data_IF_680124583012
#
_entry.id   IF_680124583012
#
_cell.length_a   1.000
_cell.length_b   1.000
_cell.length_c   1.000
_cell.angle_alpha   90.00
_cell.angle_beta   90.00
_cell.angle_gamma   90.00
#
_symmetry.space_group_name_H-M   'P 1'
#
loop_
_entity.id
_entity.type
_entity.pdbx_description
1 polymer ?
#
# COMPACT_ATOMS: atom_id res chain seq x y z
N UNK A 1 -9.97 13.99 51.01
CA UNK A 1 -8.60 13.69 50.16
C UNK A 1 -8.63 12.51 49.96
N UNK A 2 -8.74 11.89 48.84
CA UNK A 2 -8.62 11.13 47.99
C UNK A 2 -9.36 10.66 47.21
N UNK A 3 -9.17 11.43 46.13
CA UNK A 3 -9.27 11.54 44.59
C UNK A 3 -8.73 11.78 43.78
N UNK A 4 -7.19 11.16 43.65
CA UNK A 4 -6.40 11.93 43.00
C UNK A 4 -5.33 10.72 42.43
N UNK A 5 -5.52 9.37 42.87
CA UNK A 5 -4.54 7.99 42.61
C UNK A 5 -5.53 7.09 41.25
N UNK A 6 -6.45 7.80 40.66
CA UNK A 6 -7.19 6.32 39.39
C UNK A 6 -6.69 7.02 38.05
N UNK A 7 -6.10 7.80 37.93
CA UNK A 7 -6.05 8.40 36.13
C UNK A 7 -4.85 8.66 35.50
N UNK A 8 -3.73 7.53 36.21
CA UNK A 8 -2.28 7.14 35.37
C UNK A 8 -2.47 5.90 34.79
N UNK A 9 -3.13 5.02 34.74
CA UNK A 9 -2.91 3.54 34.47
C UNK A 9 -3.46 3.34 33.26
N UNK A 10 -4.55 4.11 32.46
CA UNK A 10 -5.56 3.77 31.41
C UNK A 10 -4.78 4.52 30.12
N UNK A 11 -4.18 5.07 30.36
CA UNK A 11 -3.61 5.77 29.09
C UNK A 11 -2.25 5.26 28.54
N UNK A 12 -1.66 3.88 29.01
CA UNK A 12 -0.58 3.38 28.32
C UNK A 12 -0.67 2.50 27.17
N UNK A 13 -2.01 2.16 27.53
CA UNK A 13 -2.33 0.53 26.55
C UNK A 13 -3.26 1.18 24.97
N UNK A 14 -3.65 2.06 25.32
CA UNK A 14 -4.46 2.72 23.17
C UNK A 14 -3.02 3.50 22.92
N UNK A 15 -1.89 3.42 23.23
CA UNK A 15 -0.51 4.03 22.81
C UNK A 15 -0.31 2.93 21.99
N UNK A 16 0.42 1.81 22.40
CA UNK A 16 0.76 0.71 22.01
C UNK A 16 -0.29 -0.40 20.97
N UNK A 17 -1.35 0.13 20.82
CA UNK A 17 -2.44 -0.79 20.22
C UNK A 17 -2.17 -0.07 19.15
N UNK A 18 -2.03 1.08 18.99
CA UNK A 18 -2.15 2.17 17.63
C UNK A 18 -0.50 1.93 16.82
N UNK A 19 0.59 1.79 17.35
CA UNK A 19 2.09 1.07 16.75
C UNK A 19 1.67 0.02 16.01
N UNK A 20 1.10 -1.30 17.06
CA UNK A 20 0.58 -2.52 16.58
C UNK A 20 -0.28 -2.97 15.45
N UNK A 21 -1.22 -2.03 15.92
CA UNK A 21 -1.99 -1.83 14.32
C UNK A 21 -1.75 -1.18 13.08
N UNK A 22 -0.62 -0.26 13.44
CA UNK A 22 -0.22 0.22 12.03
C UNK A 22 0.82 -1.01 11.37
N UNK A 23 1.80 -1.43 12.28
CA UNK A 23 2.41 -2.63 11.83
C UNK A 23 1.88 -4.08 11.33
N UNK A 24 0.50 -4.09 11.94
CA UNK A 24 -0.44 -4.92 10.88
C UNK A 24 -0.69 -4.38 9.62
N UNK A 25 -0.82 -3.69 9.49
CA UNK A 25 -1.19 -3.04 8.49
C UNK A 25 -0.25 -2.93 7.29
N UNK A 26 1.36 -2.11 7.66
CA UNK A 26 2.06 -2.39 6.98
C UNK A 26 2.47 -3.88 6.73
N UNK A 27 2.54 -4.92 7.58
CA UNK A 27 2.31 -6.59 6.98
C UNK A 27 1.27 -6.67 6.05
N UNK A 28 0.16 -6.31 5.89
CA UNK A 28 -1.15 -6.92 4.87
C UNK A 28 -0.37 -5.76 3.43
N UNK A 29 -0.07 -4.37 3.98
CA UNK A 29 0.02 -3.81 2.64
C UNK A 29 1.57 -4.19 2.31
N UNK A 30 2.51 -5.39 2.59
CA UNK A 30 3.62 -5.41 2.14
C UNK A 30 3.12 -6.67 1.34
N UNK A 31 2.30 -7.48 1.60
CA UNK A 31 1.52 -8.50 1.10
C UNK A 31 1.05 -8.32 0.14
N UNK A 32 0.20 -7.39 -0.12
CA UNK A 32 -0.24 -6.71 -1.24
C UNK A 32 0.31 -6.04 -2.09
N UNK A 33 1.89 -5.80 -2.01
CA UNK A 33 2.58 -4.95 -2.66
C UNK A 33 3.46 -6.54 -3.51
N UNK A 34 3.58 -7.73 -2.51
CA UNK A 34 4.13 -8.67 -3.61
C UNK A 34 3.22 -9.32 -4.29
N UNK A 35 1.84 -9.37 -4.37
CA UNK A 35 0.78 -9.49 -5.70
C UNK A 35 0.64 -8.34 -6.43
N UNK A 36 0.75 -7.03 -6.28
CA UNK A 36 0.95 -5.96 -7.30
C UNK A 36 2.12 -6.14 -8.37
N UNK A 37 3.72 -6.47 -7.30
CA UNK A 37 4.90 -6.70 -7.93
C UNK A 37 4.59 -7.53 -8.87
N UNK A 38 4.32 -8.75 -8.49
CA UNK A 38 4.04 -9.75 -9.60
C UNK A 38 3.22 -9.63 -10.99
N UNK A 39 1.82 -9.29 -10.21
CA UNK A 39 1.09 -8.67 -11.23
C UNK A 39 2.23 -7.73 -12.70
N UNK A 40 2.13 -6.82 -12.23
CA UNK A 40 3.17 -5.84 -12.53
C UNK A 40 4.35 -6.55 -13.41
N UNK A 41 4.82 -7.69 -13.14
CA UNK A 41 5.67 -8.50 -14.06
C UNK A 41 5.12 -9.16 -14.98
N UNK A 42 3.68 -9.80 -14.66
CA UNK A 42 2.88 -10.36 -15.82
C UNK A 42 2.81 -9.50 -16.87
N UNK A 43 2.40 -8.29 -16.30
CA UNK A 43 1.91 -6.78 -17.52
C UNK A 43 3.16 -6.64 -18.19
N UNK A 44 4.21 -6.54 -17.79
CA UNK A 44 5.41 -6.34 -18.20
C UNK A 44 5.68 -7.44 -19.18
N UNK A 45 5.77 -8.74 -18.85
CA UNK A 45 6.18 -9.73 -20.43
C UNK A 45 4.92 -9.55 -20.95
N UNK A 46 3.77 -9.35 -21.03
CA UNK A 46 2.50 -9.24 -21.96
C UNK A 46 2.81 -8.40 -22.46
N UNK A 47 3.07 -6.58 -21.90
CA UNK A 47 3.38 -5.95 -22.89
C UNK A 47 4.59 -6.03 -23.69
N UNK A 48 5.50 -6.82 -23.41
CA UNK A 48 7.10 -6.46 -24.18
C UNK A 48 6.44 -7.86 -25.63
N UNK A 49 5.60 -8.92 -25.21
CA UNK A 49 5.24 -9.89 -26.20
C UNK A 49 4.15 -9.34 -27.23
N UNK A 50 3.37 -8.58 -26.47
CA UNK A 50 2.42 -7.29 -27.79
C UNK A 50 3.22 -6.34 -28.51
N UNK A 51 4.79 -5.64 -27.66
CA UNK A 51 5.21 -4.69 -28.90
C UNK A 51 6.17 -5.49 -29.38
N UNK A 52 6.82 -6.67 -29.42
CA UNK A 52 7.54 -7.69 -30.24
C UNK A 52 6.49 -8.24 -31.57
N UNK A 53 5.34 -8.30 -31.34
CA UNK A 53 4.15 -8.65 -32.28
C UNK A 53 3.98 -7.58 -32.93
N UNK A 54 3.37 -6.37 -32.61
CA UNK A 54 2.63 -5.26 -33.06
C UNK A 54 3.31 -4.08 -33.38
N UNK A 55 4.86 -4.10 -33.87
CA UNK A 55 5.35 -3.01 -34.37
C UNK A 55 5.92 -2.00 -33.26
N UNK A 56 5.72 -2.64 -31.98
CA UNK A 56 6.55 -1.76 -30.72
C UNK A 56 5.18 -0.92 -30.56
N UNK A 57 3.91 -0.67 -30.98
CA UNK A 57 2.88 -0.38 -31.13
C UNK A 57 2.22 -1.10 -28.94
N UNK A 58 2.62 -0.05 -28.23
CA UNK A 58 2.20 -0.68 -26.65
C UNK A 58 0.26 -0.95 -26.36
N UNK A 59 0.02 -1.75 -25.98
CA UNK A 59 -1.37 -2.01 -25.80
C UNK A 59 -1.83 -0.54 -24.84
N UNK A 60 -2.56 -0.20 -25.16
CA UNK A 60 -2.81 1.22 -24.53
C UNK A 60 -3.19 0.75 -22.80
N UNK A 61 -4.97 -0.45 -22.85
CA UNK A 61 -5.43 -0.94 -21.65
C UNK A 61 -3.98 -1.13 -20.69
N UNK A 62 -3.59 -1.95 -21.52
CA UNK A 62 -2.10 -2.80 -20.43
C UNK A 62 -1.70 -1.40 -19.74
N UNK A 63 -1.22 -0.82 -20.43
CA UNK A 63 -0.09 0.73 -20.04
C UNK A 63 -1.19 1.59 -18.52
N UNK A 64 -2.26 1.68 -19.23
CA UNK A 64 -3.29 2.33 -18.20
C UNK A 64 -2.98 1.65 -16.78
N UNK A 65 -3.31 0.20 -17.13
CA UNK A 65 -3.56 -0.65 -16.04
C UNK A 65 -2.40 -0.76 -14.90
N UNK A 66 -0.93 -0.97 -15.68
CA UNK A 66 0.36 -0.48 -14.83
C UNK A 66 1.19 0.54 -14.61
N UNK A 67 -0.18 1.85 -14.81
CA UNK A 67 -0.33 3.06 -14.33
C UNK A 67 -0.47 3.19 -13.27
N UNK A 68 -2.00 2.61 -13.22
CA UNK A 68 -2.60 2.56 -11.95
C UNK A 68 -2.15 1.87 -10.52
N UNK A 69 -1.88 0.66 -11.10
CA UNK A 69 -0.37 0.36 -10.19
C UNK A 69 0.36 0.94 -9.56
N UNK A 70 1.03 1.38 -10.35
CA UNK A 70 2.26 2.36 -10.03
C UNK A 70 1.89 3.51 -9.45
N UNK A 71 0.79 3.98 -9.12
CA UNK A 71 0.18 5.39 -8.55
C UNK A 71 -0.18 4.60 -7.23
N UNK A 72 -0.99 3.38 -6.66
CA UNK A 72 -0.96 2.48 -5.85
C UNK A 72 0.13 2.29 -4.97
N UNK A 73 1.46 1.60 -5.74
CA UNK A 73 2.76 1.19 -5.35
C UNK A 73 3.25 2.66 -4.39
N UNK A 74 3.48 3.62 -5.13
CA UNK A 74 4.11 4.81 -4.80
C UNK A 74 2.87 5.39 -3.65
N UNK A 75 1.80 5.12 -2.92
CA UNK A 75 0.99 5.73 -2.16
C UNK A 75 1.57 4.51 -0.97
N UNK A 76 1.41 3.37 -1.44
CA UNK A 76 1.88 2.05 -0.31
C UNK A 76 2.95 2.14 0.51
N UNK A 77 4.02 2.45 -0.53
CA UNK A 77 5.50 2.87 -0.35
C UNK A 77 5.93 3.93 0.41
N UNK A 78 4.70 5.27 0.60
CA UNK A 78 4.79 6.31 1.85
C UNK A 78 4.49 6.17 3.13
N UNK A 79 2.99 5.22 2.93
CA UNK A 79 2.60 4.40 4.38
C UNK A 79 3.94 3.80 4.88
N UNK A 80 4.59 2.74 4.33
CA UNK A 80 5.29 2.10 4.17
C UNK A 80 6.77 2.46 5.66
N UNK A 81 7.24 3.48 4.51
CA UNK A 81 8.12 4.18 4.99
C UNK A 81 8.04 5.28 5.93
N UNK A 82 6.77 5.34 6.66
CA UNK A 82 6.13 6.32 7.98
C UNK A 82 6.26 7.94 7.02
N UNK A 83 6.34 8.08 5.96
CA UNK A 83 6.68 9.22 5.50
C UNK A 83 5.05 9.78 5.01
N UNK A 84 4.20 8.96 5.20
CA UNK A 84 2.30 9.12 5.15
C UNK A 84 1.81 8.46 6.18
N UNK A 85 0.71 9.14 6.92
CA UNK A 85 0.16 7.90 8.14
C UNK A 85 -1.14 7.70 6.83
N UNK A 86 -1.32 8.51 6.00
CA UNK A 86 -2.92 8.19 4.70
C UNK A 86 -2.73 6.84 4.16
N UNK A 87 -3.48 5.59 4.27
CA UNK A 87 -3.17 4.60 4.32
C UNK A 87 -3.67 4.08 2.45
N UNK A 88 -3.30 3.22 1.77
CA UNK A 88 -3.43 3.08 0.22
C UNK A 88 -4.76 2.39 0.42
N UNK A 89 -5.29 2.57 -0.92
CA UNK A 89 -6.51 1.56 -1.25
C UNK A 89 -6.06 0.34 -1.10
N UNK A 90 -7.13 -0.82 -0.50
CA UNK A 90 -8.44 -0.70 -0.36
C UNK A 90 -8.95 0.49 1.02
N UNK A 91 -8.67 0.87 1.75
CA UNK A 91 -8.88 2.09 2.76
C UNK A 91 -8.97 3.12 2.55
N UNK A 92 -8.51 3.51 1.34
CA UNK A 92 -8.85 5.06 0.75
C UNK A 92 -8.72 4.81 -0.28
N UNK A 93 -9.13 6.06 -1.71
CA UNK A 93 -9.63 6.04 -3.03
C UNK A 93 -8.37 6.02 -3.54
N UNK A 94 -7.52 5.22 -4.85
CA UNK A 94 -7.52 5.79 -6.11
C UNK A 94 -7.29 6.94 -6.71
N UNK A 95 -7.00 8.00 -6.20
CA UNK A 95 -6.93 8.75 -6.68
C UNK A 95 -6.14 8.67 -7.94
#
# INVERSE_FOLDING_TARGET
MAKDQDTAETNVEEDFDSIWVRLLHMIIISFMMSITSTLLGLLTVAQFLIMLFNKREPNEQLAELGTTMGVWMAKAARYQTAASEVKPWPWTELD
#
